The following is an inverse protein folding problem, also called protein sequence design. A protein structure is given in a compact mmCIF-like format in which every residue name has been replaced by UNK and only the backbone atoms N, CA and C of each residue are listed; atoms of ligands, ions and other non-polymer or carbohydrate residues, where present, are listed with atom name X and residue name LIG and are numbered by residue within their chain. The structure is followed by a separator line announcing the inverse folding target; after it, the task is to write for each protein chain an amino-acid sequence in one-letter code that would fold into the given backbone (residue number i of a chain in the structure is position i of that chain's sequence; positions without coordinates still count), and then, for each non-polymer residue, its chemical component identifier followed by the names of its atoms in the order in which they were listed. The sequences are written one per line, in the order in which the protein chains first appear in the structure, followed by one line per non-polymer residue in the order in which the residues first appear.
data_IF_268279038319
#
_entry.id   IF_268279038319
#
_cell.length_a   1.000
_cell.length_b   1.000
_cell.length_c   1.000
_cell.angle_alpha   90.00
_cell.angle_beta   90.00
_cell.angle_gamma   90.00
#
_symmetry.space_group_name_H-M   'P 1'
#
loop_
_entity.id
_entity.type
_entity.pdbx_description
1 polymer ?
#
# COMPACT_ATOMS: atom_id res chain seq x y z
N UNK A 1 -36.57 -25.51 61.77
CA UNK A 1 -34.70 -25.19 62.10
C UNK A 1 -33.80 -25.96 60.99
N UNK A 2 -33.42 -25.36 60.17
CA UNK A 2 -32.55 -25.32 59.34
C UNK A 2 -31.91 -24.63 58.57
N UNK A 3 -30.80 -23.38 59.29
CA UNK A 3 -30.26 -22.39 58.83
C UNK A 3 -28.86 -22.64 57.58
N UNK A 4 -29.06 -22.52 56.35
CA UNK A 4 -28.31 -22.25 55.38
C UNK A 4 -27.20 -21.60 55.20
N UNK A 5 -25.91 -21.86 55.68
CA UNK A 5 -24.70 -20.47 55.64
C UNK A 5 -24.53 -20.46 54.37
N UNK A 6 -24.31 -19.28 54.35
CA UNK A 6 -23.93 -18.94 52.51
C UNK A 6 -22.51 -18.63 52.72
N UNK A 7 -21.45 -19.48 52.19
CA UNK A 7 -20.37 -19.30 51.86
C UNK A 7 -19.68 -18.00 50.96
N UNK A 8 -19.44 -16.74 51.66
CA UNK A 8 -19.25 -15.51 50.45
C UNK A 8 -17.69 -15.86 49.76
N UNK A 9 -17.50 -16.41 48.63
CA UNK A 9 -16.61 -16.51 47.53
C UNK A 9 -16.09 -14.99 47.26
N UNK A 10 -15.62 -14.25 47.99
CA UNK A 10 -15.02 -13.28 47.39
C UNK A 10 -13.94 -13.08 46.18
N UNK A 11 -14.63 -12.88 44.87
CA UNK A 11 -14.11 -12.58 43.79
C UNK A 11 -13.62 -11.38 43.64
N UNK A 12 -12.30 -11.14 44.38
CA UNK A 12 -11.54 -9.91 43.68
C UNK A 12 -11.45 -9.58 42.23
N UNK A 13 -12.28 -8.75 42.01
CA UNK A 13 -11.85 -8.64 40.91
C UNK A 13 -10.93 -7.20 40.42
N UNK A 14 -9.91 -8.54 39.89
CA UNK A 14 -8.18 -7.24 39.83
C UNK A 14 -8.71 -6.61 38.72
N UNK A 15 -9.14 -5.25 39.12
CA UNK A 15 -9.39 -4.11 38.44
C UNK A 15 -8.08 -3.13 38.65
N UNK A 16 -7.04 -3.68 37.90
CA UNK A 16 -5.81 -2.93 37.60
C UNK A 16 -6.10 -1.48 37.04
N UNK A 17 -5.84 -0.46 38.04
CA UNK A 17 -5.51 1.09 37.55
C UNK A 17 -5.10 1.22 36.12
N UNK A 18 -5.91 1.56 35.22
CA UNK A 18 -5.22 2.37 34.01
C UNK A 18 -4.62 3.59 34.69
N UNK A 19 -2.97 3.35 33.97
CA UNK A 19 -2.02 4.77 34.83
C UNK A 19 -2.46 5.38 33.11
N UNK A 20 -3.26 6.12 32.76
CA UNK A 20 -3.48 6.87 31.82
C UNK A 20 -1.67 7.87 31.53
N UNK A 21 -0.76 7.64 32.46
CA UNK A 21 0.26 8.27 32.18
C UNK A 21 2.05 7.72 32.13
N UNK A 22 1.42 6.28 32.05
CA UNK A 22 2.34 4.92 31.87
C UNK A 22 3.26 5.57 30.44
N UNK A 23 4.76 5.62 30.50
CA UNK A 23 5.25 5.63 29.41
C UNK A 23 5.05 4.55 28.40
N UNK A 24 5.16 4.80 27.29
CA UNK A 24 5.31 3.68 26.08
C UNK A 24 6.70 2.98 26.00
N UNK A 25 7.02 1.63 26.31
CA UNK A 25 8.33 0.47 26.33
C UNK A 25 8.74 1.42 25.66
N UNK A 26 10.64 1.67 25.42
CA UNK A 26 11.06 1.90 24.70
C UNK A 26 11.21 3.55 24.24
N UNK A 27 10.39 4.22 24.80
CA UNK A 27 9.85 5.75 24.01
C UNK A 27 11.11 6.86 24.57
N UNK A 28 12.04 6.48 25.59
CA UNK A 28 12.59 7.38 26.00
C UNK A 28 13.94 7.33 25.23
N UNK A 29 14.44 5.78 25.18
CA UNK A 29 15.56 5.97 24.17
C UNK A 29 15.70 5.84 22.83
N UNK A 30 14.21 5.78 22.05
CA UNK A 30 13.86 5.72 21.05
C UNK A 30 13.84 7.22 20.54
N UNK A 31 14.90 7.81 18.97
CA UNK A 31 14.95 8.91 18.28
C UNK A 31 14.11 9.55 18.48
N UNK A 32 14.02 11.08 18.39
CA UNK A 32 12.72 11.70 18.05
C UNK A 32 12.08 11.94 16.94
N UNK A 33 13.07 11.73 16.26
CA UNK A 33 12.61 12.27 14.23
C UNK A 33 13.11 11.04 13.44
N UNK A 34 13.13 11.38 12.43
CA UNK A 34 14.04 11.28 11.38
C UNK A 34 14.46 12.61 10.29
N UNK A 35 14.68 12.23 9.13
CA UNK A 35 15.18 13.41 8.09
C UNK A 35 13.88 13.29 7.04
N UNK A 36 13.66 14.44 6.16
CA UNK A 36 12.74 14.38 5.52
C UNK A 36 12.36 13.55 4.27
N UNK A 37 11.48 13.06 4.46
CA UNK A 37 11.31 11.93 2.92
C UNK A 37 9.82 13.40 2.06
N UNK A 38 10.91 13.88 0.80
CA UNK A 38 9.99 14.90 0.05
C UNK A 38 9.06 15.78 0.93
N UNK A 39 8.25 16.02 1.18
CA UNK A 39 7.31 17.10 2.51
C UNK A 39 7.37 15.77 3.77
N UNK A 40 7.63 14.76 3.87
CA UNK A 40 6.95 13.87 5.31
C UNK A 40 8.28 13.82 6.35
N UNK A 41 8.07 14.20 7.25
CA UNK A 41 8.91 14.39 8.38
C UNK A 41 8.30 12.77 9.41
N UNK A 42 9.09 11.54 9.40
CA UNK A 42 8.42 10.61 10.17
C UNK A 42 9.74 10.70 11.76
N UNK A 43 8.16 11.00 12.81
CA UNK A 43 8.39 11.27 14.15
C UNK A 43 8.16 10.33 14.85
N UNK A 44 9.10 9.76 15.83
CA UNK A 44 7.97 9.23 17.40
C UNK A 44 6.56 9.75 17.78
N UNK A 45 6.21 9.68 18.92
CA UNK A 45 4.66 10.45 19.04
C UNK A 45 5.66 11.38 20.68
N UNK A 46 5.04 12.33 20.30
CA UNK A 46 5.09 14.00 21.27
C UNK A 46 4.57 13.45 22.44
N UNK A 47 5.19 13.38 23.33
CA UNK A 47 4.48 13.29 24.74
C UNK A 47 3.92 14.90 25.58
N UNK A 48 3.25 15.34 25.86
CA UNK A 48 2.96 16.63 26.78
C UNK A 48 3.02 16.25 28.15
N UNK A 49 2.67 17.56 28.51
CA UNK A 49 3.04 17.91 29.89
C UNK A 49 2.69 17.04 31.04
N UNK A 50 1.66 16.21 30.76
CA UNK A 50 1.09 15.44 31.72
C UNK A 50 1.77 13.82 32.30
N UNK A 51 3.27 14.25 30.97
CA UNK A 51 4.21 12.87 31.10
C UNK A 51 5.57 13.73 31.84
N UNK A 52 5.60 14.95 31.98
CA UNK A 52 6.87 15.29 32.34
C UNK A 52 7.76 15.25 33.67
N UNK A 53 6.43 14.86 34.53
CA UNK A 53 7.22 13.91 36.14
C UNK A 53 7.97 12.67 35.79
N UNK A 54 7.33 12.09 34.74
CA UNK A 54 8.07 10.94 34.28
C UNK A 54 9.05 10.74 33.11
N UNK A 55 9.63 11.90 32.69
CA UNK A 55 10.58 12.17 32.07
C UNK A 55 11.56 13.77 32.29
N UNK A 56 12.63 13.07 32.37
CA UNK A 56 14.17 13.54 32.16
C UNK A 56 13.85 14.87 31.47
N UNK A 57 14.50 16.11 32.13
CA UNK A 57 14.46 17.66 31.19
C UNK A 57 15.14 16.93 29.61
N UNK A 58 16.29 16.79 29.65
CA UNK A 58 16.98 16.72 28.79
C UNK A 58 15.96 15.26 27.16
N UNK A 59 15.34 14.55 27.44
CA UNK A 59 14.56 13.35 27.19
C UNK A 59 13.30 13.93 26.96
N UNK A 60 12.55 15.10 27.36
CA UNK A 60 11.53 15.41 26.94
C UNK A 60 11.39 15.67 25.48
N UNK A 61 10.09 15.65 25.03
CA UNK A 61 9.66 15.61 23.57
C UNK A 61 8.05 15.58 23.15
N UNK A 62 8.22 17.00 23.83
CA UNK A 62 6.55 17.77 24.04
C UNK A 62 6.10 18.18 21.97
N UNK A 63 4.91 18.77 21.89
CA UNK A 63 4.57 19.46 20.65
C UNK A 63 5.26 20.65 20.40
N UNK A 64 5.56 21.58 21.43
CA UNK A 64 6.41 22.57 21.45
C UNK A 64 7.85 22.59 21.13
N UNK A 65 8.48 21.14 21.75
CA UNK A 65 10.10 21.11 21.50
C UNK A 65 9.58 20.39 20.11
N UNK A 66 8.81 19.79 19.45
CA UNK A 66 9.07 19.16 18.14
C UNK A 66 9.04 20.58 16.90
N UNK A 67 7.82 21.29 17.73
CA UNK A 67 8.13 22.41 16.41
C UNK A 67 9.35 23.38 16.30
N UNK A 68 9.58 23.43 17.78
CA UNK A 68 11.10 23.86 17.51
C UNK A 68 11.98 23.59 16.91
N UNK A 69 12.49 22.35 17.03
CA UNK A 69 13.66 21.43 16.89
C UNK A 69 13.23 21.37 14.80
N UNK A 70 11.91 21.16 14.74
CA UNK A 70 11.80 21.15 12.83
C UNK A 70 12.32 22.57 12.28
N UNK A 71 11.77 23.87 13.05
CA UNK A 71 12.33 25.09 12.93
C UNK A 71 13.51 25.31 12.55
N UNK A 72 14.16 25.37 13.69
CA UNK A 72 15.63 25.04 13.79
C UNK A 72 16.25 24.48 12.44
N UNK A 73 16.00 23.24 12.11
CA UNK A 73 16.49 22.50 10.78
C UNK A 73 15.74 23.21 9.61
N UNK A 74 14.72 24.56 9.32
CA UNK A 74 14.07 25.00 8.31
C UNK A 74 13.14 24.47 7.93
N UNK A 75 12.04 23.36 8.67
CA UNK A 75 11.28 22.84 8.42
C UNK A 75 9.97 23.37 9.11
N UNK A 76 9.24 24.13 8.54
CA UNK A 76 8.17 24.48 8.90
C UNK A 76 6.82 23.61 8.90
N UNK A 77 6.27 23.29 9.75
CA UNK A 77 5.44 22.25 10.44
C UNK A 77 3.69 22.98 9.31
N UNK A 78 2.86 22.28 8.88
CA UNK A 78 1.49 22.66 8.57
C UNK A 78 0.48 22.08 8.82
N UNK A 79 0.90 20.13 9.44
CA UNK A 79 0.29 19.01 9.35
C UNK A 79 0.58 17.91 10.02
N UNK A 80 -0.03 17.58 10.59
CA UNK A 80 0.43 16.51 11.84
C UNK A 80 -0.59 15.47 11.49
N UNK A 81 -0.18 14.14 11.30
CA UNK A 81 -0.53 13.14 10.91
C UNK A 81 -0.48 12.21 12.33
N UNK A 82 -1.21 11.50 13.10
CA UNK A 82 -1.33 10.70 14.28
C UNK A 82 -2.00 9.50 14.04
N UNK A 83 -0.89 8.40 13.64
CA UNK A 83 -1.35 6.72 13.30
C UNK A 83 -1.52 6.04 14.67
N UNK A 84 -1.56 6.65 16.09
CA UNK A 84 -1.62 6.11 16.92
C UNK A 84 -3.09 5.64 17.45
N UNK A 85 -3.43 4.78 18.14
CA UNK A 85 -5.34 4.38 18.47
C UNK A 85 -5.34 4.66 19.83
N UNK A 86 -4.70 5.93 20.11
CA UNK A 86 -5.13 6.68 21.12
C UNK A 86 -4.90 8.20 21.26
N UNK A 87 -5.83 9.05 22.33
CA UNK A 87 -5.43 10.21 22.49
C UNK A 87 -5.02 10.64 23.45
N UNK A 88 -4.18 9.77 24.48
CA UNK A 88 -3.47 9.97 25.61
C UNK A 88 -2.59 10.93 26.08
N UNK A 89 -1.61 11.08 24.81
CA UNK A 89 -0.42 11.14 24.74
C UNK A 89 -0.19 13.20 24.60
N UNK A 90 -0.93 14.00 23.99
CA UNK A 90 -1.33 15.25 23.75
C UNK A 90 -2.83 15.33 23.44
N UNK A 91 -3.11 16.58 23.65
CA UNK A 91 -3.67 17.70 23.50
C UNK A 91 -3.92 17.99 21.87
N UNK A 92 -4.93 17.89 21.04
CA UNK A 92 -4.68 18.30 20.02
C UNK A 92 -4.31 19.65 20.02
N UNK A 93 -5.69 20.59 20.91
CA UNK A 93 -4.79 21.93 20.87
C UNK A 93 -3.23 22.67 20.88
N UNK A 94 -2.74 21.26 21.21
CA UNK A 94 -1.16 22.34 20.96
C UNK A 94 -0.53 22.17 19.71
N UNK A 95 -1.05 21.78 18.69
CA UNK A 95 -0.85 21.75 17.25
C UNK A 95 -1.96 22.82 16.39
N UNK A 96 -2.99 22.78 16.57
CA UNK A 96 -4.02 23.48 16.24
C UNK A 96 -3.96 25.38 16.63
N UNK A 97 -3.57 25.32 18.09
CA UNK A 97 -3.19 27.10 18.04
C UNK A 97 -1.82 27.51 17.60
N UNK A 98 -1.09 26.77 16.82
CA UNK A 98 0.25 27.02 16.08
C UNK A 98 -0.50 27.27 14.84
N UNK A 99 -1.74 26.96 13.96
CA UNK A 99 -1.71 27.04 12.94
C UNK A 99 -1.23 25.94 12.17
N UNK A 100 -0.69 24.72 12.73
CA UNK A 100 -0.52 23.36 12.38
C UNK A 100 -2.21 22.53 12.19
N UNK A 101 -2.37 22.15 10.66
CA UNK A 101 -3.36 20.91 11.05
C UNK A 101 -3.45 19.91 11.49
N UNK A 102 -4.39 18.85 11.64
CA UNK A 102 -4.11 17.78 12.47
C UNK A 102 -4.69 16.36 12.39
N UNK A 103 -4.58 15.40 11.59
CA UNK A 103 -5.15 14.23 11.22
C UNK A 103 -5.11 13.41 11.90
N UNK A 104 -6.28 12.47 12.31
CA UNK A 104 -5.93 11.17 13.28
C UNK A 104 -5.94 9.95 12.44
N UNK A 105 -5.36 8.98 11.86
CA UNK A 105 -5.91 7.83 11.40
C UNK A 105 -5.27 6.82 12.45
N UNK A 106 -6.40 6.26 13.20
CA UNK A 106 -6.60 5.48 13.77
C UNK A 106 -5.97 4.30 13.67
N UNK A 107 -5.45 3.51 13.02
CA UNK A 107 -4.92 2.43 12.89
C UNK A 107 -5.01 1.44 14.03
N UNK A 108 -6.06 0.26 13.40
CA UNK A 108 -6.50 -0.61 14.41
C UNK A 108 -5.16 -1.42 15.14
N UNK A 109 -5.64 -1.78 16.34
CA UNK A 109 -4.45 -2.31 17.58
C UNK A 109 -4.42 -4.26 16.93
N UNK A 110 -3.19 -4.67 17.40
CA UNK A 110 -2.44 -5.59 17.23
C UNK A 110 -1.96 -6.07 16.15
N UNK A 111 -0.75 -6.48 16.43
CA UNK A 111 0.52 -6.93 15.29
C UNK A 111 0.47 -7.16 13.87
N UNK A 112 -0.59 -6.11 13.42
CA UNK A 112 -1.64 -6.16 11.85
C UNK A 112 -0.96 -4.56 11.55
N UNK A 113 -0.51 -4.74 10.22
CA UNK A 113 0.09 -3.06 9.28
C UNK A 113 -1.78 -2.25 9.46
N UNK A 114 -1.30 -1.50 8.66
CA UNK A 114 -2.54 -0.62 8.14
C UNK A 114 -3.72 -0.98 7.53
N UNK A 115 -4.80 -0.87 7.24
CA UNK A 115 -5.68 -1.37 6.14
C UNK A 115 -5.49 -0.41 5.07
N UNK A 116 -6.19 -1.16 4.15
CA UNK A 116 -6.09 0.00 2.59
C UNK A 116 -6.71 1.27 2.72
N UNK A 117 -7.52 1.34 3.44
CA UNK A 117 -8.45 2.60 3.52
C UNK A 117 -7.83 3.36 4.10
N UNK A 118 -6.81 3.27 5.23
CA UNK A 118 -6.21 4.13 5.83
C UNK A 118 -5.11 4.56 5.34
N UNK A 119 -4.16 3.41 4.77
CA UNK A 119 -3.06 3.88 3.63
C UNK A 119 -3.65 5.02 2.53
N UNK A 120 -5.13 4.58 1.94
CA UNK A 120 -5.69 5.57 0.93
C UNK A 120 -5.97 6.84 1.40
N UNK A 121 -6.17 6.87 2.92
CA UNK A 121 -6.48 8.00 3.47
C UNK A 121 -5.47 8.98 3.68
N UNK A 122 -4.34 8.31 4.20
CA UNK A 122 -3.16 8.94 4.42
C UNK A 122 -2.70 9.32 2.68
N UNK A 123 -2.09 8.76 1.84
CA UNK A 123 -1.76 9.00 0.85
C UNK A 123 -2.53 10.22 -0.10
N UNK A 124 -3.83 10.28 0.10
CA UNK A 124 -4.79 11.23 -0.38
C UNK A 124 -4.58 12.66 0.16
N UNK A 125 -4.38 12.56 1.95
CA UNK A 125 -4.03 13.84 2.41
C UNK A 125 -2.94 14.18 2.53
N UNK A 126 -1.91 13.41 2.11
CA UNK A 126 -0.46 14.20 1.74
C UNK A 126 -0.74 14.66 0.89
N UNK A 127 -0.87 14.18 -0.87
CA UNK A 127 -1.04 14.21 -1.93
C UNK A 127 -2.05 16.19 -2.06
N UNK A 128 -3.27 15.57 -1.34
CA UNK A 128 -3.93 17.04 -1.41
C UNK A 128 -3.03 17.94 -0.46
N UNK A 129 -2.20 17.65 0.44
CA UNK A 129 -1.73 18.70 1.75
C UNK A 129 -0.35 19.65 0.43
N UNK A 130 0.39 18.89 0.00
CA UNK A 130 1.23 19.18 -0.97
C UNK A 130 0.74 19.90 -2.35
N UNK A 131 -0.32 19.99 -3.10
CA UNK A 131 -1.13 20.43 -3.88
C UNK A 131 -1.68 21.86 -3.43
N UNK A 132 -2.22 21.89 -2.38
CA UNK A 132 -1.99 23.31 -2.02
C UNK A 132 -0.80 24.00 -1.11
N UNK A 133 0.25 23.35 -1.02
CA UNK A 133 1.71 24.11 -0.40
C UNK A 133 2.10 24.55 -1.89
N UNK A 134 1.72 25.09 -3.22
CA UNK A 134 2.17 25.86 -4.27
C UNK A 134 3.43 27.17 -3.67
N UNK A 135 3.07 27.88 -2.62
CA UNK A 135 3.65 29.21 -2.43
C UNK A 135 4.80 29.06 -1.33
N UNK A 136 4.27 28.12 -0.36
CA UNK A 136 5.33 28.00 0.95
C UNK A 136 5.46 26.32 1.35
N UNK A 137 7.11 26.33 1.29
CA UNK A 137 6.89 24.93 1.30
C UNK A 137 6.68 24.36 2.63
N UNK A 138 6.24 23.55 3.19
CA UNK A 138 5.50 23.40 5.07
C UNK A 138 5.51 22.02 4.54
N UNK A 139 6.07 20.92 5.86
CA UNK A 139 5.86 19.73 5.94
C UNK A 139 5.00 18.97 6.87
N UNK A 140 4.70 17.61 6.83
CA UNK A 140 3.68 16.67 7.28
C UNK A 140 4.76 16.06 8.34
N UNK A 141 4.38 16.06 9.35
CA UNK A 141 5.01 15.47 10.45
C UNK A 141 3.98 14.22 11.32
N UNK A 142 4.43 12.95 10.96
CA UNK A 142 3.74 11.84 10.97
C UNK A 142 4.77 10.84 11.65
N UNK A 143 3.86 10.69 12.30
CA UNK A 143 4.09 9.61 13.86
C UNK A 143 2.92 8.52 14.09
N UNK A 144 3.63 7.99 14.47
CA UNK A 144 2.89 6.54 15.18
C UNK A 144 3.76 6.34 16.96
N UNK A 145 3.45 4.96 17.43
CA UNK A 145 3.99 5.13 19.01
C UNK A 145 5.80 5.87 19.01
N UNK A 146 6.48 4.85 18.01
CA UNK A 146 8.00 5.16 17.98
C UNK A 146 8.46 5.77 16.61
N UNK A 147 7.74 5.62 15.62
CA UNK A 147 7.55 6.23 14.34
C UNK A 147 8.56 5.43 13.15
N UNK A 148 8.83 3.99 13.55
CA UNK A 148 9.31 3.24 12.42
C UNK A 148 7.98 2.06 11.57
N UNK A 149 7.59 1.21 12.41
CA UNK A 149 6.72 -0.09 11.37
C UNK A 149 5.65 0.86 10.77
N UNK A 150 4.52 1.06 11.42
CA UNK A 150 2.98 1.66 11.08
C UNK A 150 3.74 2.96 10.12
N UNK A 151 4.69 4.24 10.73
CA UNK A 151 5.11 5.44 10.08
C UNK A 151 5.67 5.02 8.94
N UNK A 152 6.20 4.16 8.53
CA UNK A 152 6.87 3.18 7.54
C UNK A 152 6.14 2.97 6.67
N UNK A 153 5.27 1.89 7.06
CA UNK A 153 4.14 1.43 5.76
C UNK A 153 3.23 2.75 5.01
N UNK A 154 3.31 3.23 5.98
CA UNK A 154 2.49 4.26 5.38
C UNK A 154 3.33 5.39 4.09
N UNK A 155 4.63 5.67 4.95
CA UNK A 155 5.10 6.60 4.43
C UNK A 155 5.92 5.65 2.44
N UNK A 156 6.03 4.26 3.00
CA UNK A 156 6.32 3.46 1.83
C UNK A 156 5.44 3.15 0.64
N UNK A 157 4.22 3.18 1.17
CA UNK A 157 2.82 3.57 0.75
C UNK A 157 3.01 4.71 -0.64
N UNK A 158 3.21 5.54 0.09
CA UNK A 158 3.29 6.55 -0.43
C UNK A 158 4.32 7.19 -1.26
N UNK A 159 5.39 6.53 -0.74
CA UNK A 159 6.84 7.07 -1.76
C UNK A 159 6.32 6.09 -3.40
N UNK A 160 5.87 4.67 -3.16
CA UNK A 160 5.29 3.90 -4.62
C UNK A 160 4.72 4.62 -5.26
N UNK A 161 3.61 5.11 -4.59
CA UNK A 161 2.02 5.75 -5.31
C UNK A 161 3.08 7.01 -6.12
N UNK A 162 3.72 7.81 -5.75
CA UNK A 162 3.89 9.31 -6.19
C UNK A 162 5.04 9.28 -6.81
N UNK A 163 5.98 8.49 -6.57
CA UNK A 163 7.60 8.06 -7.42
C UNK A 163 7.83 7.12 -8.04
N UNK A 164 6.83 6.25 -8.24
CA UNK A 164 7.17 4.75 -8.99
C UNK A 164 7.83 4.46 -8.39
N UNK A 165 8.67 4.27 -7.33
CA UNK A 165 9.88 3.60 -7.46
C UNK A 165 9.28 2.07 -6.66
N UNK A 166 10.51 0.82 -6.62
CA UNK A 166 10.03 -0.43 -6.19
C UNK A 166 10.05 -0.59 -4.47
N UNK A 167 9.22 -1.78 -3.78
CA UNK A 167 9.33 -1.85 -2.01
C UNK A 167 10.46 -1.71 -1.96
N UNK A 168 11.57 -2.28 -2.48
CA UNK A 168 13.33 -2.16 -1.73
C UNK A 168 13.30 -0.52 -1.89
N UNK A 169 13.19 -0.31 -2.46
CA UNK A 169 13.31 1.54 -3.10
C UNK A 169 13.08 2.61 -1.94
N UNK A 170 12.10 1.78 -1.71
CA UNK A 170 11.05 2.98 -0.60
C UNK A 170 11.23 2.69 0.63
N UNK A 171 11.35 1.27 0.70
CA UNK A 171 11.99 0.74 2.23
C UNK A 171 13.53 1.29 2.51
N UNK A 172 14.07 1.66 1.78
CA UNK A 172 15.84 1.92 1.91
C UNK A 172 15.79 3.46 1.93
N UNK A 173 14.86 4.11 1.16
CA UNK A 173 14.91 5.45 1.39
C UNK A 173 13.86 6.10 2.80
N UNK A 174 13.36 5.05 3.05
CA UNK A 174 12.65 5.11 4.52
C UNK A 174 13.75 4.71 5.46
N UNK A 175 14.48 3.86 5.57
CA UNK A 175 15.38 3.12 6.56
C UNK A 175 16.64 4.70 6.49
N UNK A 176 17.03 4.90 5.53
CA UNK A 176 18.12 5.83 5.71
C UNK A 176 17.85 7.39 6.16
N UNK A 177 16.51 7.45 5.78
CA UNK A 177 15.62 8.80 6.79
C UNK A 177 15.66 8.59 8.43
N UNK A 178 15.28 7.32 8.48
CA UNK A 178 14.87 6.98 9.96
C UNK A 178 15.34 5.42 10.41
N UNK A 179 16.75 5.65 10.70
CA UNK A 179 16.93 4.35 10.98
C UNK A 179 16.76 3.38 12.07
N UNK A 180 16.24 1.89 12.15
CA UNK A 180 16.53 1.04 11.26
C UNK A 180 15.87 0.81 9.68
N UNK A 181 14.80 2.00 9.70
CA UNK A 181 13.36 1.55 8.80
C UNK A 181 12.09 1.10 9.77
N UNK A 182 11.57 0.01 8.57
CA UNK A 182 10.57 -0.52 9.50
C UNK A 182 11.72 -1.96 10.26
N UNK A 183 11.16 -2.51 11.50
CA UNK A 183 12.01 -3.87 11.96
C UNK A 183 11.25 -4.48 12.24
N UNK A 184 9.68 -4.86 11.65
CA UNK A 184 8.81 -5.68 12.30
C UNK A 184 8.40 -6.42 10.44
N UNK A 185 8.93 -8.03 10.46
CA UNK A 185 9.12 -8.70 9.55
C UNK A 185 7.45 -8.52 8.45
N UNK A 186 6.18 -8.80 9.56
CA UNK A 186 4.99 -9.29 8.77
C UNK A 186 4.20 -7.49 7.98
N UNK A 187 5.19 -6.22 7.97
CA UNK A 187 5.02 -4.67 7.67
C UNK A 187 5.82 -5.24 6.25
N UNK A 188 7.06 -5.33 6.20
CA UNK A 188 7.86 -5.50 5.10
C UNK A 188 6.76 -6.85 4.24
N UNK A 189 6.61 -8.00 4.91
CA UNK A 189 6.44 -8.85 3.67
C UNK A 189 4.55 -8.63 3.35
N UNK A 190 3.62 -7.67 4.07
CA UNK A 190 2.55 -7.22 3.41
C UNK A 190 2.71 -6.08 2.45
N UNK A 191 4.04 -5.02 2.34
CA UNK A 191 4.49 -4.17 1.51
C UNK A 191 5.02 -4.85 0.03
N UNK A 192 5.58 -5.80 0.29
CA UNK A 192 5.84 -6.71 -1.10
C UNK A 192 4.54 -7.69 -1.53
N UNK A 193 3.92 -8.03 -0.69
CA UNK A 193 2.71 -9.12 -1.54
C UNK A 193 1.53 -8.25 -1.66
N UNK A 194 1.26 -6.73 -1.39
CA UNK A 194 0.38 -5.61 -1.60
C UNK A 194 1.26 -5.28 -3.28
N UNK A 195 2.37 -4.96 -3.31
CA UNK A 195 3.00 -4.45 -4.46
C UNK A 195 2.78 -5.66 -5.83
N UNK A 196 2.58 -6.61 -5.36
CA UNK A 196 2.85 -8.41 -5.82
C UNK A 196 4.67 -8.06 -6.50
N UNK A 197 5.48 -7.70 -5.69
CA UNK A 197 7.04 -7.51 -5.89
C UNK A 197 7.59 -9.20 -5.19
N UNK A 198 8.12 -9.53 -5.79
CA UNK A 198 8.68 -10.48 -5.01
C UNK A 198 9.94 -10.09 -4.16
N UNK A 199 10.06 -10.40 -2.68
CA UNK A 199 10.70 -10.48 -1.79
C UNK A 199 12.33 -11.03 -1.92
N UNK A 200 13.49 -9.92 -2.28
CA UNK A 200 14.52 -10.26 -2.92
C UNK A 200 15.69 -11.16 -1.57
N UNK A 201 16.16 -12.47 -1.87
CA UNK A 201 16.39 -12.83 -0.74
C UNK A 201 17.22 -12.59 0.42
N UNK A 202 18.66 -11.64 -0.35
CA UNK A 202 19.11 -10.84 0.20
C UNK A 202 18.53 -10.00 1.42
N UNK A 203 17.40 -9.24 1.23
CA UNK A 203 16.64 -8.64 2.12
C UNK A 203 16.26 -9.27 3.50
N UNK A 204 17.75 -8.43 4.21
CA UNK A 204 17.03 -9.05 5.84
C UNK A 204 16.23 -8.04 6.59
N UNK A 205 15.46 -8.37 7.13
CA UNK A 205 14.60 -7.66 8.21
C UNK A 205 15.59 -7.18 9.34
N UNK A 206 15.51 -5.85 9.54
CA UNK A 206 16.85 -4.90 10.34
C UNK A 206 16.19 -5.99 11.70
N UNK A 207 17.29 -6.28 12.27
CA UNK A 207 16.73 -6.12 14.33
C UNK A 207 15.71 -5.46 14.53
N UNK A 208 15.23 -6.02 15.89
CA UNK A 208 14.61 -4.96 16.63
C UNK A 208 15.65 -4.06 17.59
N UNK A 209 15.26 -3.00 17.28
CA UNK A 209 16.19 -2.07 17.81
C UNK A 209 16.61 -1.77 19.71
N UNK A 210 17.88 -1.75 20.25
CA UNK A 210 18.17 -1.71 21.47
C UNK A 210 17.07 -1.32 22.35
N UNK A 211 16.93 0.03 21.70
CA UNK A 211 15.96 1.26 22.82
C UNK A 211 14.15 0.29 22.90
N UNK A 212 14.08 -0.54 22.40
CA UNK A 212 13.12 -1.57 22.08
C UNK A 212 13.23 -2.48 22.88
N UNK A 213 14.36 -3.31 23.08
CA UNK A 213 14.14 -5.05 23.44
C UNK A 213 13.83 -4.53 24.95
N UNK A 214 12.75 -5.79 25.59
CA UNK A 214 12.41 -5.61 27.06
C UNK A 214 14.17 -6.07 27.47
N UNK A 215 14.58 -5.34 28.67
CA UNK A 215 15.34 -5.41 29.89
C UNK A 215 15.18 -6.49 30.98
N UNK A 216 13.49 -6.49 31.05
CA UNK A 216 13.03 -6.83 32.07
C UNK A 216 12.35 -8.26 31.71
N UNK A 217 13.31 -9.60 31.90
CA UNK A 217 12.78 -11.03 31.87
C UNK A 217 12.21 -10.94 33.81
N UNK A 218 10.52 -10.78 33.86
CA UNK A 218 10.18 -11.43 35.18
C UNK A 218 10.84 -12.85 35.80
N UNK A 219 10.85 -12.70 37.11
CA UNK A 219 11.21 -14.07 37.65
C UNK A 219 11.17 -15.09 37.52
N UNK A 220 9.56 -15.40 36.06
CA UNK A 220 9.35 -16.38 35.93
C UNK A 220 9.49 -16.56 34.30
N UNK A 221 10.45 -15.86 33.86
CA UNK A 221 10.95 -16.11 32.37
C UNK A 221 9.43 -15.26 31.43
N UNK A 222 9.28 -14.84 31.93
CA UNK A 222 7.56 -14.08 30.22
C UNK A 222 8.22 -12.78 30.29
N UNK A 223 8.53 -12.42 28.52
CA UNK A 223 8.19 -10.88 28.65
C UNK A 223 7.36 -10.41 28.88
N UNK A 224 8.07 -9.19 29.85
CA UNK A 224 6.46 -7.99 29.75
C UNK A 224 6.13 -7.64 28.71
N UNK A 225 5.14 -7.64 28.31
CA UNK A 225 4.12 -7.22 26.95
C UNK A 225 3.60 -5.89 27.33
N UNK A 226 4.20 -4.82 26.00
CA UNK A 226 3.42 -3.64 26.31
C UNK A 226 2.07 -3.95 26.35
N UNK A 227 0.68 -3.36 27.18
CA UNK A 227 0.16 -3.39 26.96
C UNK A 227 -1.44 -2.40 26.20
N UNK A 228 -0.28 -1.52 25.52
CA UNK A 228 -0.62 -0.46 24.41
C UNK A 228 -0.08 -1.87 22.86
N UNK A 229 0.47 -2.82 23.41
CA UNK A 229 0.97 -4.03 22.07
C UNK A 229 0.23 -4.77 22.54
N UNK A 230 -1.43 -5.35 22.54
CA UNK A 230 -2.11 -6.16 23.79
C UNK A 230 -1.76 -7.23 23.75
N UNK A 231 -0.92 -8.43 24.37
CA UNK A 231 -1.23 -9.94 24.87
C UNK A 231 -1.04 -10.80 24.39
N UNK A 232 -0.12 -11.61 24.64
CA UNK A 232 0.63 -13.18 24.14
C UNK A 232 -0.67 -14.25 23.99
N UNK A 233 -0.17 -14.14 22.55
CA UNK A 233 -0.58 -15.54 21.84
C UNK A 233 -0.04 -16.05 21.58
N UNK A 234 -0.13 -17.48 22.17
CA UNK A 234 0.82 -18.92 22.12
C UNK A 234 1.38 -18.55 20.64
N UNK A 235 2.23 -19.08 19.63
CA UNK A 235 3.03 -19.48 18.73
C UNK A 235 1.99 -20.30 18.14
N UNK A 236 1.24 -19.92 17.40
CA UNK A 236 0.83 -20.40 16.16
C UNK A 236 1.85 -20.20 14.29
N UNK A 237 2.50 -21.31 14.73
CA UNK A 237 3.59 -21.17 13.51
C UNK A 237 2.32 -21.31 12.37
N UNK A 238 2.95 -19.62 11.76
CA UNK A 238 1.92 -19.37 10.56
C UNK A 238 2.48 -20.72 9.61
N UNK A 239 1.27 -22.16 9.56
CA UNK A 239 0.88 -22.28 8.31
C UNK A 239 0.69 -21.40 7.53
N UNK A 240 1.19 -20.69 6.59
CA UNK A 240 0.72 -20.48 5.74
C UNK A 240 -0.32 -21.34 4.73
N UNK A 241 -1.39 -20.29 5.32
CA UNK A 241 -2.53 -21.45 4.55
C UNK A 241 -2.65 -21.29 3.55
N UNK A 242 -2.42 -22.11 2.43
CA UNK A 242 -2.16 -21.91 1.02
C UNK A 242 -3.74 -21.87 0.74
N UNK A 243 -4.02 -20.57 0.71
CA UNK A 243 -5.54 -20.28 0.57
C UNK A 243 -5.57 -20.14 -1.18
N UNK A 244 -6.10 -21.45 -1.49
CA UNK A 244 -6.56 -21.46 -2.85
C UNK A 244 -7.23 -20.59 -3.57
N UNK A 245 -6.27 -19.75 -4.67
CA UNK A 245 -6.46 -19.27 -5.14
C UNK A 245 -7.50 -19.61 -6.52
N UNK A 246 -9.01 -18.27 -6.35
CA UNK A 246 -10.17 -18.92 -7.12
C UNK A 246 -10.38 -17.79 -8.44
N UNK A 247 -10.91 -18.20 -9.43
CA UNK A 247 -11.22 -17.25 -10.74
C UNK A 247 -12.41 -16.14 -10.02
N UNK A 248 -13.07 -16.57 -9.14
CA UNK A 248 -14.34 -15.79 -8.21
C UNK A 248 -13.56 -14.38 -7.21
N UNK A 249 -12.41 -14.86 -7.02
CA UNK A 249 -11.10 -13.85 -5.97
C UNK A 249 -11.60 -12.08 -6.86
N UNK A 250 -11.94 -11.35 -5.70
CA UNK A 250 -11.75 -10.14 -5.74
C UNK A 250 -10.68 -9.62 -5.54
N UNK A 251 -10.32 -8.78 -7.00
CA UNK A 251 -8.36 -8.54 -7.49
C UNK A 251 -9.07 -7.26 -7.73
N UNK A 252 -7.76 -6.41 -6.71
CA UNK A 252 -7.58 -4.96 -6.56
C UNK A 252 -8.55 -4.03 -6.14
N UNK A 253 -8.17 -2.88 -5.27
CA UNK A 253 -9.10 -1.83 -5.10
C UNK A 253 -9.97 -1.45 -5.56
N UNK A 254 -11.28 -1.15 -4.98
CA UNK A 254 -12.34 -0.08 -5.37
C UNK A 254 -12.22 1.25 -6.19
N UNK A 255 -12.44 1.38 -7.12
CA UNK A 255 -11.98 3.00 -7.49
C UNK A 255 -12.98 4.32 -7.64
N UNK A 256 -13.06 5.19 -7.23
CA UNK A 256 -14.04 6.27 -7.20
C UNK A 256 -14.84 6.42 -8.14
N UNK A 257 -15.91 6.62 -8.07
CA UNK A 257 -17.05 6.82 -8.92
C UNK A 257 -16.47 8.11 -9.93
N UNK A 258 -16.10 9.21 -9.32
CA UNK A 258 -15.64 10.04 -10.69
C UNK A 258 -13.97 9.73 -11.80
N UNK A 259 -13.44 8.60 -10.79
CA UNK A 259 -12.08 8.19 -11.71
C UNK A 259 -13.04 7.41 -12.76
N UNK A 260 -14.04 6.36 -12.22
CA UNK A 260 -14.72 5.71 -13.37
C UNK A 260 -15.31 5.86 -14.52
N UNK A 261 -16.00 6.83 -13.99
CA UNK A 261 -16.58 7.77 -15.50
C UNK A 261 -15.47 7.92 -16.63
N UNK A 262 -14.50 9.15 -15.83
CA UNK A 262 -13.38 9.16 -16.95
C UNK A 262 -12.98 7.81 -17.79
N UNK A 263 -12.73 7.29 -17.14
CA UNK A 263 -12.19 5.89 -17.29
C UNK A 263 -12.94 5.26 -18.44
N UNK A 264 -13.98 5.18 -18.11
CA UNK A 264 -15.28 4.75 -19.36
C UNK A 264 -15.28 5.07 -20.21
N UNK A 265 -14.74 6.40 -20.67
CA UNK A 265 -15.13 7.10 -21.65
C UNK A 265 -14.03 7.11 -22.78
N UNK A 266 -12.61 7.18 -21.91
CA UNK A 266 -11.32 7.04 -22.46
C UNK A 266 -11.77 5.67 -23.61
N UNK A 267 -12.33 4.15 -22.67
CA UNK A 267 -11.90 3.14 -22.94
C UNK A 267 -13.07 3.16 -24.29
N UNK A 268 -14.23 3.66 -24.39
CA UNK A 268 -15.23 4.03 -25.73
C UNK A 268 -14.64 4.73 -26.71
N UNK A 269 -13.74 5.90 -26.38
CA UNK A 269 -12.89 6.58 -27.14
C UNK A 269 -11.53 5.33 -27.74
N UNK A 270 -11.01 4.77 -27.03
CA UNK A 270 -10.01 3.73 -27.30
C UNK A 270 -10.51 3.14 -28.69
N UNK A 271 -11.76 2.53 -28.29
CA UNK A 271 -12.42 1.50 -29.11
C UNK A 271 -13.49 2.10 -30.14
N UNK A 272 -12.83 3.59 -30.86
CA UNK A 272 -13.67 4.14 -31.67
C UNK A 272 -15.16 4.02 -31.58
N UNK A 273 -15.72 4.14 -30.57
CA UNK A 273 -17.31 3.56 -30.20
C UNK A 273 -18.10 4.61 -29.72
N UNK A 274 -19.53 5.17 -30.69
CA UNK A 274 -20.08 6.68 -30.36
C UNK A 274 -20.71 6.42 -29.27
N UNK A 275 -20.53 7.19 -27.42
CA UNK A 275 -21.80 7.57 -26.54
C UNK A 275 -22.57 8.04 -26.80
N UNK A 276 -23.94 6.91 -26.89
CA UNK A 276 -25.03 7.91 -26.99
C UNK A 276 -24.99 8.94 -26.35
N UNK A 277 -25.87 9.72 -25.96
CA UNK A 277 -26.20 11.20 -25.00
C UNK A 277 -26.79 10.66 -23.72
N UNK A 278 -27.75 9.67 -23.66
CA UNK A 278 -28.43 9.25 -22.66
C UNK A 278 -28.52 7.62 -22.62
N UNK A 279 -27.21 6.90 -23.25
CA UNK A 279 -26.53 5.46 -22.86
C UNK A 279 -25.88 4.89 -21.57
N UNK A 280 -26.47 4.07 -21.08
CA UNK A 280 -25.51 3.30 -19.93
C UNK A 280 -24.59 2.86 -20.71
N UNK A 281 -23.41 3.03 -20.54
CA UNK A 281 -21.92 2.40 -20.76
C UNK A 281 -21.68 1.07 -20.38
N UNK A 282 -21.80 -0.17 -21.51
CA UNK A 282 -21.99 -1.31 -21.16
C UNK A 282 -20.40 -1.49 -21.80
N UNK A 283 -19.90 -2.79 -21.13
CA UNK A 283 -18.82 -3.58 -21.53
C UNK A 283 -17.88 -3.62 -23.09
N UNK A 284 -17.47 -2.90 -23.19
CA UNK A 284 -17.09 -2.29 -24.73
C UNK A 284 -16.21 -3.48 -25.60
N UNK A 285 -15.85 -4.73 -24.70
CA UNK A 285 -14.94 -5.67 -24.87
C UNK A 285 -15.43 -6.79 -25.97
N UNK A 286 -15.30 -7.08 -27.21
CA UNK A 286 -15.82 -8.02 -27.96
C UNK A 286 -15.77 -9.08 -27.40
N UNK A 287 -17.41 -9.65 -27.81
CA UNK A 287 -17.71 -10.67 -26.71
C UNK A 287 -17.36 -12.37 -27.36
N UNK A 288 -17.12 -13.14 -27.22
CA UNK A 288 -16.99 -14.30 -27.34
C UNK A 288 -18.01 -14.95 -28.37
N UNK A 289 -17.49 -15.25 -29.93
CA UNK A 289 -18.53 -15.86 -30.81
C UNK A 289 -18.50 -17.85 -30.98
N UNK A 290 -19.10 -18.42 -30.29
CA UNK A 290 -19.37 -19.63 -31.10
C UNK A 290 -18.90 -20.35 -32.14
N UNK A 291 -18.01 -20.95 -32.89
CA UNK A 291 -17.42 -21.51 -34.01
C UNK A 291 -18.87 -22.54 -34.38
N UNK A 292 -19.48 -21.95 -35.18
CA UNK A 292 -20.85 -22.66 -35.42
C UNK A 292 -20.39 -22.95 -37.03
N UNK A 293 -21.59 -23.45 -37.98
CA UNK A 293 -21.60 -23.29 -39.15
C UNK A 293 -21.71 -22.07 -39.71
N UNK A 294 -22.85 -21.42 -39.27
CA UNK A 294 -23.35 -20.21 -39.36
C UNK A 294 -22.16 -19.13 -39.02
N UNK A 295 -21.26 -19.45 -38.76
CA UNK A 295 -20.29 -18.52 -38.51
C UNK A 295 -18.67 -18.75 -39.02
N UNK A 296 -18.72 -19.94 -40.12
CA UNK A 296 -17.53 -20.87 -40.37
C UNK A 296 -16.85 -19.35 -41.34
N UNK A 297 -17.82 -18.80 -42.32
CA UNK A 297 -17.72 -17.80 -43.36
C UNK A 297 -16.65 -16.91 -42.86
N UNK A 298 -16.91 -16.75 -41.67
CA UNK A 298 -15.97 -15.15 -41.05
C UNK A 298 -14.35 -15.65 -41.14
N UNK A 299 -14.06 -16.60 -41.23
CA UNK A 299 -12.60 -17.59 -41.21
C UNK A 299 -12.34 -17.28 -42.79
N UNK A 300 -12.92 -17.29 -43.70
CA UNK A 300 -12.89 -17.10 -45.38
C UNK A 300 -12.43 -15.73 -45.56
N UNK A 301 -13.34 -14.92 -44.82
CA UNK A 301 -13.28 -13.43 -44.92
C UNK A 301 -11.81 -12.24 -44.37
N UNK A 302 -11.23 -12.61 -43.43
CA UNK A 302 -10.22 -11.90 -43.05
C UNK A 302 -9.35 -13.11 -42.84
N UNK A 303 -8.16 -12.55 -42.82
CA UNK A 303 -6.73 -13.04 -42.32
C UNK A 303 -6.51 -13.43 -40.61
N UNK A 304 -6.71 -14.38 -39.92
CA UNK A 304 -6.44 -14.51 -38.44
C UNK A 304 -5.58 -15.14 -37.59
N UNK A 305 -4.87 -14.91 -36.55
CA UNK A 305 -4.21 -15.85 -36.22
C UNK A 305 -4.74 -16.88 -35.09
N UNK A 306 -4.48 -17.47 -34.98
CA UNK A 306 -4.51 -18.86 -33.83
C UNK A 306 -3.41 -18.95 -32.43
N UNK A 307 -4.08 -19.38 -31.33
CA UNK A 307 -3.45 -19.45 -30.10
C UNK A 307 -4.46 -20.82 -29.95
N UNK A 308 -3.68 -21.23 -28.97
CA UNK A 308 -4.36 -22.06 -27.88
C UNK A 308 -5.75 -21.39 -26.78
N UNK A 309 -6.58 -22.41 -26.30
CA UNK A 309 -7.45 -21.70 -25.89
C UNK A 309 -7.21 -21.45 -24.26
N UNK A 310 -6.91 -20.54 -23.53
CA UNK A 310 -7.49 -20.83 -22.20
C UNK A 310 -8.19 -21.05 -21.39
N UNK A 311 -8.56 -21.49 -20.33
CA UNK A 311 -9.15 -21.48 -19.19
C UNK A 311 -9.12 -20.63 -18.10
N UNK A 312 -9.43 -19.49 -17.91
CA UNK A 312 -9.32 -18.06 -18.04
C UNK A 312 -10.61 -17.05 -17.46
N UNK A 313 -10.83 -16.19 -16.75
CA UNK A 313 -11.25 -14.97 -17.16
C UNK A 313 -11.21 -13.83 -17.99
N UNK A 314 -11.97 -12.89 -18.41
CA UNK A 314 -11.46 -12.27 -19.25
C UNK A 314 -11.11 -11.12 -18.59
N UNK A 315 -10.48 -10.36 -18.69
CA UNK A 315 -10.14 -8.50 -18.60
C UNK A 315 -9.95 -7.82 -19.30
N UNK A 316 -10.22 -6.63 -19.78
CA UNK A 316 -9.33 -5.21 -20.01
C UNK A 316 -8.38 -4.66 -19.16
N UNK A 317 -7.18 -4.35 -19.60
CA UNK A 317 -6.35 -4.04 -18.50
C UNK A 317 -6.14 -2.18 -18.62
N UNK A 318 -6.44 -1.60 -18.35
CA UNK A 318 -5.58 -0.16 -18.33
C UNK A 318 -4.79 0.14 -17.55
N UNK A 319 -3.56 0.52 -18.15
CA UNK A 319 -2.83 0.69 -17.53
C UNK A 319 -2.47 2.42 -17.75
N UNK A 320 -2.14 3.21 -16.29
CA UNK A 320 -2.02 4.27 -15.77
C UNK A 320 -0.92 4.83 -15.14
N UNK A 321 -0.65 5.87 -14.92
CA UNK A 321 1.00 6.34 -14.26
C UNK A 321 0.68 6.02 -12.74
N UNK A 322 -0.40 5.83 -12.22
CA UNK A 322 -0.77 5.44 -10.82
C UNK A 322 -1.10 4.33 -10.65
N UNK A 323 -0.94 3.25 -11.91
CA UNK A 323 -1.07 1.52 -11.27
C UNK A 323 -2.20 1.31 -12.73
N UNK A 324 -2.65 -0.05 -12.49
CA UNK A 324 -3.27 -0.98 -13.78
C UNK A 324 -4.66 -1.10 -12.87
N UNK A 325 -5.56 -1.04 -13.78
CA UNK A 325 -6.81 -1.01 -13.53
C UNK A 325 -7.49 -2.44 -14.22
N UNK A 326 -8.01 -3.35 -13.89
CA UNK A 326 -8.63 -4.77 -14.39
C UNK A 326 -9.94 -4.34 -14.73
N UNK A 327 -10.33 -4.58 -15.60
CA UNK A 327 -11.78 -4.12 -16.26
C UNK A 327 -12.63 -5.69 -16.63
N UNK A 328 -13.63 -5.49 -15.83
CA UNK A 328 -14.75 -7.21 -15.87
C UNK A 328 -15.36 -6.81 -16.86
N UNK A 329 -15.97 -7.66 -17.17
CA UNK A 329 -17.20 -7.76 -18.18
C UNK A 329 -18.34 -7.23 -17.51
N UNK A 330 -18.64 -6.89 -16.29
CA UNK A 330 -19.64 -6.12 -15.92
C UNK A 330 -19.41 -4.37 -15.74
N UNK A 331 -18.74 -4.10 -16.71
CA UNK A 331 -17.82 -2.49 -16.65
C UNK A 331 -17.33 -2.39 -15.57
N UNK A 332 -16.88 -2.76 -14.54
CA UNK A 332 -16.32 -2.60 -13.20
C UNK A 332 -14.95 -2.41 -13.04
N UNK A 333 -14.54 -1.22 -12.88
CA UNK A 333 -12.72 -0.96 -12.91
C UNK A 333 -11.96 -1.47 -11.28
N UNK A 334 -11.10 -2.43 -11.13
CA UNK A 334 -10.58 -2.36 -9.87
C UNK A 334 -8.63 -2.16 -9.96
N UNK A 335 -8.43 -1.24 -9.48
CA UNK A 335 -7.19 -0.94 -9.26
C UNK A 335 -5.74 -2.21 -8.44
N UNK A 336 -5.10 -2.66 -9.50
CA UNK A 336 -4.18 -3.34 -8.91
C UNK A 336 -2.70 -2.38 -8.87
N UNK A 337 -2.06 -2.81 -8.00
CA UNK A 337 -0.86 -1.72 -7.95
C UNK A 337 0.72 -2.14 -8.50
N UNK A 338 0.58 -2.08 -9.57
CA UNK A 338 1.56 -2.70 -10.57
C UNK A 338 1.98 -1.70 -11.52
N UNK A 339 3.69 -1.57 -11.59
CA UNK A 339 4.06 -0.63 -12.39
C UNK A 339 4.32 -1.38 -13.80
N UNK A 340 3.96 -0.22 -14.70
CA UNK A 340 4.33 -0.66 -16.70
C UNK A 340 5.69 0.44 -16.92
N UNK A 341 6.51 0.66 -16.80
CA UNK A 341 7.69 0.81 -17.46
C UNK A 341 7.23 1.24 -18.64
N UNK A 342 7.73 2.84 -19.70
CA UNK A 342 7.65 3.28 -20.25
C UNK A 342 9.13 2.59 -21.25
N UNK A 343 9.56 2.26 -22.53
CA UNK A 343 10.95 2.13 -23.18
C UNK A 343 12.10 3.33 -22.87
N UNK A 344 12.82 3.06 -21.76
CA UNK A 344 13.90 3.90 -21.61
C UNK A 344 15.33 3.40 -22.48
N UNK A 345 15.96 4.38 -22.82
CA UNK A 345 16.92 4.27 -23.49
C UNK A 345 18.40 3.60 -22.68
N UNK A 346 18.36 3.73 -21.26
CA UNK A 346 19.48 3.63 -20.23
C UNK A 346 18.75 2.07 -19.78
N UNK A 347 19.69 1.31 -19.35
CA UNK A 347 19.58 0.52 -18.37
C UNK A 347 19.18 0.49 -17.27
N UNK A 348 18.25 0.76 -16.52
CA UNK A 348 17.60 1.23 -15.13
C UNK A 348 16.33 0.85 -15.04
N UNK A 349 16.14 1.33 -13.91
CA UNK A 349 13.88 1.97 -13.70
C UNK A 349 13.95 3.27 -14.49
N UNK A 350 12.74 2.86 -15.31
CA UNK A 350 12.69 3.68 -16.36
C UNK A 350 12.22 5.13 -15.39
N UNK A 351 12.31 6.10 -15.84
CA UNK A 351 11.89 7.47 -15.53
C UNK A 351 10.08 7.36 -15.50
N UNK A 352 9.79 6.96 -17.30
CA UNK A 352 8.00 7.42 -17.48
C UNK A 352 7.84 6.02 -17.04
N UNK A 353 6.41 6.08 -16.81
CA UNK A 353 5.24 4.96 -17.08
C UNK A 353 4.53 5.01 -17.88
N UNK A 354 3.73 3.87 -18.66
CA UNK A 354 2.53 3.79 -19.16
C UNK A 354 1.21 5.01 -18.76
N UNK A 355 0.91 5.65 -19.79
CA UNK A 355 -0.36 6.54 -19.04
C UNK A 355 -1.49 6.37 -20.29
N UNK A 356 -2.56 5.49 -19.74
CA UNK A 356 -3.65 4.77 -20.58
C UNK A 356 -3.31 4.27 -21.75
N UNK A 357 -2.49 2.88 -21.76
CA UNK A 357 -2.83 1.91 -22.79
C UNK A 357 -3.66 1.00 -22.09
N UNK A 358 -3.94 0.56 -23.42
CA UNK A 358 -5.62 -0.44 -22.85
C UNK A 358 -5.25 -1.79 -23.51
N UNK A 359 -5.12 -2.86 -23.15
CA UNK A 359 -5.33 -3.94 -23.60
C UNK A 359 -6.14 -4.97 -22.74
N UNK A 360 -6.35 -6.08 -23.99
CA UNK A 360 -7.55 -7.10 -23.57
C UNK A 360 -6.36 -8.50 -23.57
N UNK A 361 -8.01 -9.33 -22.67
CA UNK A 361 -6.61 -10.25 -22.38
C UNK A 361 -7.43 -11.26 -21.32
N UNK A 362 -7.19 -12.65 -20.58
CA UNK A 362 -7.82 -13.02 -20.21
C UNK A 362 -6.35 -13.71 -19.04
N UNK A 363 -7.05 -13.77 -17.45
CA UNK A 363 -6.67 -14.12 -16.09
C UNK A 363 -6.54 -15.21 -15.87
N UNK A 364 -5.55 -15.73 -15.96
CA UNK A 364 -5.38 -17.61 -15.47
C UNK A 364 -4.86 -17.77 -14.31
N UNK A 365 -5.20 -18.89 -13.56
CA UNK A 365 -4.53 -19.10 -12.58
C UNK A 365 -3.39 -20.41 -13.11
N UNK A 366 -2.44 -19.79 -12.74
CA UNK A 366 -1.30 -21.12 -13.61
C UNK A 366 -0.70 -21.70 -11.90
N UNK A 367 -0.32 -23.30 -12.19
CA UNK A 367 0.23 -23.86 -11.57
C UNK A 367 0.96 -24.49 -11.60
N UNK A 368 2.39 -23.80 -11.05
CA UNK A 368 3.79 -24.25 -11.38
C UNK A 368 3.84 -25.74 -10.76
N UNK A 369 4.27 -26.77 -11.65
CA UNK A 369 4.64 -28.10 -12.19
C UNK A 369 5.00 -29.02 -10.52
N UNK A 370 6.46 -27.88 -10.22
CA UNK A 370 7.46 -28.34 -9.31
C UNK A 370 7.11 -28.23 -7.78
N UNK A 371 6.56 -26.68 -7.81
CA UNK A 371 6.23 -26.61 -6.43
C UNK A 371 4.71 -26.42 -6.05
N UNK A 372 3.77 -26.76 -7.57
CA UNK A 372 2.10 -26.60 -7.09
C UNK A 372 1.65 -25.12 -6.37
N UNK A 373 2.51 -24.57 -6.83
CA UNK A 373 2.38 -23.06 -6.02
C UNK A 373 1.30 -22.85 -7.62
N UNK A 374 0.42 -21.78 -6.94
CA UNK A 374 -0.73 -21.12 -7.88
C UNK A 374 -0.09 -19.39 -7.77
N UNK A 375 -0.13 -19.17 -9.32
CA UNK A 375 0.34 -17.91 -9.82
C UNK A 375 -0.90 -17.41 -10.63
N UNK A 376 -1.33 -15.92 -10.85
CA UNK A 376 -2.35 -15.56 -11.62
C UNK A 376 -1.11 -14.95 -12.56
N UNK A 377 -1.71 -16.01 -13.55
CA UNK A 377 -1.04 -14.95 -15.22
C UNK A 377 -2.15 -13.93 -15.72
N UNK A 378 -1.78 -13.06 -16.42
CA UNK A 378 -2.80 -12.08 -17.49
C UNK A 378 -1.79 -12.43 -18.86
N UNK A 379 -2.77 -13.27 -19.20
CA UNK A 379 -2.49 -13.01 -21.05
C UNK A 379 -3.02 -12.23 -21.56
N UNK A 380 -2.10 -11.45 -22.33
CA UNK A 380 -2.65 -10.50 -23.24
C UNK A 380 -2.45 -11.04 -24.44
N UNK A 381 -4.04 -10.47 -25.32
CA UNK A 381 -4.26 -11.04 -26.00
C UNK A 381 -4.28 -10.15 -27.66
N UNK A 382 -4.68 -8.79 -27.18
CA UNK A 382 -4.72 -7.67 -27.76
C UNK A 382 -4.27 -6.41 -27.30
N UNK A 383 -3.62 -5.36 -28.16
CA UNK A 383 -2.94 -4.14 -27.73
C UNK A 383 -4.70 -2.83 -28.61
N UNK A 384 -5.45 -2.37 -27.71
CA UNK A 384 -6.33 -1.51 -28.06
C UNK A 384 -5.73 -0.14 -28.58
N UNK A 385 -5.15 0.18 -27.18
CA UNK A 385 -4.74 1.71 -27.44
C UNK A 385 -2.98 1.84 -26.66
N UNK A 386 -2.36 2.55 -26.92
CA UNK A 386 -0.34 2.53 -26.40
C UNK A 386 -0.53 3.94 -25.76
N UNK A 387 -0.65 4.64 -25.05
CA UNK A 387 -0.27 5.87 -24.19
C UNK A 387 -1.02 7.15 -24.46
N UNK A 388 -2.99 6.35 -24.91
CA UNK A 388 -3.63 7.51 -25.46
C UNK A 388 -3.92 7.49 -26.78
N UNK A 389 -2.88 6.76 -27.54
CA UNK A 389 -3.29 6.49 -28.69
C UNK A 389 -3.74 5.11 -29.07
N UNK A 390 -5.09 5.14 -30.14
CA UNK A 390 -5.84 3.92 -30.35
C UNK A 390 -4.57 3.17 -31.57
N UNK A 391 -4.73 2.56 -31.42
CA UNK A 391 -4.17 1.21 -32.08
C UNK A 391 -4.83 0.72 -32.67
N UNK A 392 -6.11 0.21 -32.82
CA UNK A 392 -7.13 -0.57 -33.33
C UNK A 392 -7.31 -0.89 -34.51
N UNK A 393 -7.26 0.34 -35.59
CA UNK A 393 -6.98 0.20 -37.17
C UNK A 393 -5.91 -0.30 -37.74
N UNK A 394 -4.76 -0.53 -37.23
CA UNK A 394 -3.34 -1.18 -37.48
C UNK A 394 -3.96 -2.92 -37.28
N UNK A 395 -2.89 -2.91 -38.73
CA UNK A 395 -3.02 -4.91 -38.45
C UNK A 395 -2.58 -5.30 -37.31
N UNK A 396 -3.13 -6.71 -36.79
CA UNK A 396 -2.90 -7.16 -35.59
C UNK A 396 -1.33 -7.40 -35.03
N UNK A 397 -0.27 -7.81 -36.69
CA UNK A 397 0.93 -7.85 -36.45
C UNK A 397 1.68 -6.91 -35.78
N UNK A 398 1.32 -5.72 -36.58
CA UNK A 398 1.94 -4.20 -36.24
C UNK A 398 1.38 -3.87 -34.52
N UNK A 399 0.11 -4.44 -34.29
CA UNK A 399 -0.20 -4.18 -32.84
C UNK A 399 0.30 -4.96 -31.77
N UNK A 400 0.80 -6.20 -32.01
CA UNK A 400 1.59 -7.18 -31.68
C UNK A 400 2.86 -7.24 -31.14
N UNK A 401 3.67 -6.37 -32.31
CA UNK A 401 5.43 -5.93 -32.08
C UNK A 401 4.87 -4.85 -31.64
N UNK A 402 4.04 -3.49 -31.58
CA UNK A 402 4.17 -2.98 -30.72
C UNK A 402 4.12 -2.97 -28.97
N UNK A 403 3.20 -3.94 -28.65
CA UNK A 403 3.06 -4.70 -27.48
C UNK A 403 4.21 -5.38 -27.15
N UNK A 404 4.92 -6.15 -27.73
CA UNK A 404 6.45 -6.44 -27.73
C UNK A 404 7.50 -5.55 -27.16
N UNK A 405 7.67 -4.84 -27.80
CA UNK A 405 8.90 -3.83 -27.98
C UNK A 405 8.56 -2.67 -26.82
N UNK A 406 7.34 -1.93 -26.63
CA UNK A 406 6.95 -0.68 -25.68
C UNK A 406 5.98 -1.75 -24.26
N UNK A 407 6.12 -2.84 -24.09
CA UNK A 407 4.92 -3.30 -22.98
C UNK A 407 5.68 -4.47 -22.63
N UNK A 408 5.62 -4.92 -22.63
CA UNK A 408 6.33 -6.68 -22.61
C UNK A 408 7.96 -6.41 -21.91
N UNK A 409 8.57 -6.12 -23.16
CA UNK A 409 9.96 -6.10 -23.00
C UNK A 409 10.46 -4.73 -21.88
N UNK A 410 9.91 -3.64 -21.55
CA UNK A 410 10.61 -2.20 -21.12
C UNK A 410 10.10 -3.41 -19.66
N UNK A 411 8.65 -4.01 -19.18
CA UNK A 411 8.61 -4.30 -18.14
C UNK A 411 9.28 -5.67 -17.45
N UNK A 412 9.43 -6.43 -18.34
CA UNK A 412 10.45 -7.11 -18.22
C UNK A 412 11.80 -6.80 -17.81
N UNK A 413 12.59 -5.94 -18.67
CA UNK A 413 13.95 -5.44 -18.17
C UNK A 413 13.93 -4.85 -16.77
N UNK A 414 12.76 -4.15 -16.51
CA UNK A 414 13.00 -3.53 -15.02
C UNK A 414 12.81 -4.75 -14.04
N UNK A 415 11.80 -5.49 -14.36
CA UNK A 415 11.78 -6.76 -13.59
C UNK A 415 12.84 -7.27 -13.00
N UNK A 416 14.12 -7.98 -14.53
CA UNK A 416 15.19 -8.70 -14.27
C UNK A 416 15.87 -8.04 -13.60
N UNK A 417 16.24 -6.37 -13.81
CA UNK A 417 17.42 -5.38 -12.70
C UNK A 417 16.82 -5.02 -12.08
N UNK A 418 15.28 -5.63 -11.16
CA UNK A 418 15.51 -5.49 -9.75
C UNK A 418 15.06 -6.74 -9.06
N UNK A 419 15.33 -7.65 -9.45
CA UNK A 419 15.66 -9.25 -9.51
C UNK A 419 17.45 -9.38 -9.01
N UNK A 420 18.01 -8.41 -9.69
CA UNK A 420 19.60 -9.07 -9.94
C UNK A 420 20.36 -8.13 -9.05
N UNK A 421 19.45 -6.83 -8.54
CA UNK A 421 19.88 -5.85 -7.52
C UNK A 421 19.25 -6.00 -6.41
#
# INVERSE_FOLDING_TARGET
MHTAQSSSHNQGTNNRFYDRNSLPHGWLDCPPYGDELGCIIPSKVPLGESFNEYINSDKRYSSQQVIHQQRLLGRELGLVIDLTNTSRYYPISDWTRKGINYLKIKCRGRDAVPDDASVDKFVSEVLQFRSRQMHSKKYVLVHCTHGHNRTGYMIAHFLIRTESISVTEAMDKFARARHPGIYKQDYIDALYNFYHEIKPEFLVCPQTPEWKRSSDLDLNGQTVTDQDDGGAAALKENLVRSEVITSEDVLGESVPPDQLQTMRQFCYQALKLSVGARGNMQFPGSHPVSLSRDNLQLLRQRYYYATWKADGTRYMMLITWDGCYLIDRKFYFRKVQIRFPCKSSNKGIAEKTHHYTLLDGEMIIDIEPNTQNQERRYLIYDLIAINQVSVMERPFSERWMILENEVIKPRNCERDFLYQT
#
